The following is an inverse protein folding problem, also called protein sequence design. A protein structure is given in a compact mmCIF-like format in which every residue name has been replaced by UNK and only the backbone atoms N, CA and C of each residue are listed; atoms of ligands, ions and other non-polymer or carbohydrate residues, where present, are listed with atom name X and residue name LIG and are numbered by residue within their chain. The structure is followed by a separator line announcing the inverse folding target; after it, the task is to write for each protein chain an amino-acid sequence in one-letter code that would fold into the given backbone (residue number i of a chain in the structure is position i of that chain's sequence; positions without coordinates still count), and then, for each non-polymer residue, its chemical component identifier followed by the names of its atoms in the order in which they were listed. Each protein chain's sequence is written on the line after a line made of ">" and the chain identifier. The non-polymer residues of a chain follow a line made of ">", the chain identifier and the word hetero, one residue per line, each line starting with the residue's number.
data_IF_580476062687
#
_entry.id   IF_580476062687
#
_cell.length_a   1.000
_cell.length_b   1.000
_cell.length_c   1.000
_cell.angle_alpha   90.00
_cell.angle_beta   90.00
_cell.angle_gamma   90.00
#
_symmetry.space_group_name_H-M   'P 1'
#
loop_
_entity.id
_entity.type
_entity.pdbx_description
1 polymer ?
#
# COMPACT_ATOMS: atom_id res chain seq x y z
N UNK A 1 -74.87 24.63 37.04
CA UNK A 1 -74.47 23.53 36.42
C UNK A 1 -73.19 23.14 36.34
N UNK A 2 -72.63 21.80 37.31
CA UNK A 2 -71.18 21.38 37.21
C UNK A 2 -70.88 19.94 36.31
N UNK A 3 -70.50 20.42 35.11
CA UNK A 3 -70.14 18.87 34.31
C UNK A 3 -69.05 18.64 34.90
N UNK A 4 -69.20 17.30 34.87
CA UNK A 4 -67.95 16.68 35.35
C UNK A 4 -66.85 16.21 33.82
N UNK A 5 -66.37 16.49 33.68
CA UNK A 5 -65.70 15.41 32.45
C UNK A 5 -64.19 14.88 33.36
N UNK A 6 -64.28 13.22 32.66
CA UNK A 6 -63.16 12.37 33.15
C UNK A 6 -61.48 12.74 32.24
N UNK A 7 -60.94 12.77 32.78
CA UNK A 7 -59.35 13.32 32.25
C UNK A 7 -58.43 11.80 32.47
N UNK A 8 -57.85 11.33 31.28
CA UNK A 8 -56.60 10.04 31.94
C UNK A 8 -55.32 10.99 31.84
N UNK A 9 -54.70 10.43 32.29
CA UNK A 9 -53.15 10.83 33.06
C UNK A 9 -52.69 9.06 32.50
N UNK A 10 -52.08 9.28 31.51
CA UNK A 10 -51.20 8.51 30.94
C UNK A 10 -49.50 8.56 30.94
N UNK A 11 -49.06 8.27 31.75
CA UNK A 11 -47.61 7.41 31.68
C UNK A 11 -47.14 6.70 30.46
N UNK A 12 -46.49 7.25 29.35
CA UNK A 12 -45.29 6.27 28.36
C UNK A 12 -43.98 5.76 29.13
N UNK A 13 -43.97 4.84 28.37
CA UNK A 13 -42.49 4.09 28.67
C UNK A 13 -41.13 5.01 28.31
N UNK A 14 -40.16 4.81 29.31
CA UNK A 14 -39.00 5.90 28.69
C UNK A 14 -38.58 5.20 27.62
N UNK A 15 -37.82 5.98 26.64
CA UNK A 15 -36.90 5.86 26.08
C UNK A 15 -35.17 5.54 26.20
N UNK A 16 -34.65 4.88 25.57
CA UNK A 16 -33.36 4.76 26.34
C UNK A 16 -32.45 4.96 25.10
N UNK A 17 -31.67 5.70 25.15
CA UNK A 17 -30.23 6.23 24.47
C UNK A 17 -28.80 5.68 25.19
N UNK A 18 -28.33 4.98 24.66
CA UNK A 18 -26.83 4.36 25.27
C UNK A 18 -26.03 5.62 24.54
N UNK A 19 -24.81 5.65 25.40
CA UNK A 19 -23.79 6.58 25.23
C UNK A 19 -23.15 5.30 24.50
N UNK A 20 -22.40 5.75 22.90
CA UNK A 20 -21.35 5.17 21.94
C UNK A 20 -20.69 5.74 21.34
N UNK A 21 -19.10 4.67 21.32
CA UNK A 21 -18.12 5.18 21.18
C UNK A 21 -17.83 4.72 19.47
N UNK A 22 -17.94 5.66 18.13
CA UNK A 22 -17.63 5.27 17.24
C UNK A 22 -16.35 5.66 16.71
N UNK A 23 -15.98 4.22 16.49
CA UNK A 23 -14.20 3.59 15.95
C UNK A 23 -14.45 4.31 14.33
N UNK A 24 -13.56 5.11 13.71
CA UNK A 24 -13.67 4.70 12.40
C UNK A 24 -11.86 5.26 11.70
N UNK A 25 -11.52 4.60 11.05
CA UNK A 25 -10.49 4.91 10.05
C UNK A 25 -10.79 5.66 9.19
N UNK A 26 -8.95 6.51 9.38
CA UNK A 26 -8.95 7.40 8.62
C UNK A 26 -7.92 7.27 7.56
N UNK A 27 -8.31 7.44 6.40
CA UNK A 27 -7.37 6.97 5.49
C UNK A 27 -6.31 7.67 4.65
N UNK A 28 -6.49 9.26 5.12
CA UNK A 28 -5.39 9.56 4.67
C UNK A 28 -4.53 10.83 5.50
N UNK A 29 -5.09 10.03 6.61
CA UNK A 29 -3.85 10.05 7.86
C UNK A 29 -4.19 12.19 8.58
N UNK A 30 -5.17 12.73 7.80
CA UNK A 30 -5.30 13.99 8.25
C UNK A 30 -6.26 14.24 9.99
N UNK A 31 -6.81 13.26 10.40
CA UNK A 31 -7.11 13.12 11.57
C UNK A 31 -9.08 14.02 10.96
N UNK A 32 -9.13 14.22 10.48
CA UNK A 32 -10.62 15.05 10.02
C UNK A 32 -11.54 13.85 8.88
N UNK A 33 -12.36 13.48 9.52
CA UNK A 33 -13.63 12.87 8.75
C UNK A 33 -14.70 13.52 8.27
N UNK A 34 -15.36 13.09 7.18
CA UNK A 34 -16.98 13.17 7.05
C UNK A 34 -18.04 12.45 7.43
N UNK A 35 -18.55 12.55 8.59
CA UNK A 35 -19.13 11.77 9.00
C UNK A 35 -20.51 11.03 8.77
N UNK A 36 -21.39 10.97 7.86
CA UNK A 36 -22.55 10.12 7.79
C UNK A 36 -23.27 10.16 8.92
N UNK A 37 -24.20 10.91 9.60
CA UNK A 37 -24.61 10.98 11.14
C UNK A 37 -25.97 9.52 11.21
N UNK A 38 -26.24 9.10 9.92
CA UNK A 38 -27.12 8.14 9.74
C UNK A 38 -26.74 6.84 10.39
N UNK A 39 -25.07 6.81 10.22
CA UNK A 39 -24.54 5.84 10.50
C UNK A 39 -24.41 5.18 11.87
N UNK A 40 -24.76 6.57 12.58
CA UNK A 40 -24.36 6.32 14.14
C UNK A 40 -25.54 5.61 14.75
N UNK A 41 -26.80 5.69 14.29
CA UNK A 41 -28.60 5.57 14.73
C UNK A 41 -28.30 3.87 15.47
N UNK A 42 -27.26 3.41 15.09
CA UNK A 42 -27.74 2.17 15.46
C UNK A 42 -26.82 1.56 17.06
N UNK A 43 -25.91 2.82 16.93
CA UNK A 43 -24.97 2.75 18.24
C UNK A 43 -25.79 3.10 19.37
N UNK A 44 -27.04 4.16 18.50
CA UNK A 44 -27.38 4.78 20.17
C UNK A 44 -28.61 4.77 20.83
N UNK A 45 -29.26 3.78 19.94
CA UNK A 45 -30.47 2.89 20.27
C UNK A 45 -31.07 1.56 19.23
N UNK A 46 -31.29 0.66 19.80
CA UNK A 46 -32.03 -0.45 19.88
C UNK A 46 -33.28 -0.67 19.02
N UNK A 47 -34.38 0.66 19.27
CA UNK A 47 -35.34 1.06 18.95
C UNK A 47 -35.51 1.60 17.32
N UNK A 48 -36.12 0.52 16.52
CA UNK A 48 -36.13 0.35 15.01
C UNK A 48 -37.66 1.71 14.63
N UNK A 49 -38.71 1.53 15.35
CA UNK A 49 -39.84 1.89 14.93
C UNK A 49 -40.34 2.99 15.98
N UNK A 50 -41.85 3.56 15.43
CA UNK A 50 -41.79 4.94 16.20
C UNK A 50 -40.57 5.95 16.56
N UNK A 51 -39.28 5.84 16.57
CA UNK A 51 -37.97 7.12 16.80
C UNK A 51 -37.61 7.76 15.93
N UNK A 52 -37.43 8.70 15.91
CA UNK A 52 -36.45 9.40 15.48
C UNK A 52 -35.44 10.12 16.08
N UNK A 53 -33.89 10.66 15.34
CA UNK A 53 -32.65 10.44 15.93
C UNK A 53 -32.58 11.82 15.68
N UNK A 54 -32.23 12.92 16.24
CA UNK A 54 -31.15 14.39 16.07
C UNK A 54 -30.06 14.25 16.64
N UNK A 55 -28.69 14.93 16.17
CA UNK A 55 -27.86 15.04 16.64
C UNK A 55 -27.11 16.26 16.60
N UNK A 56 -26.25 17.02 17.56
CA UNK A 56 -26.52 17.95 18.16
C UNK A 56 -24.99 18.30 18.45
N UNK A 57 -24.35 19.47 18.61
CA UNK A 57 -22.76 19.86 19.38
C UNK A 57 -22.86 19.89 21.08
N UNK A 58 -24.19 20.09 21.80
CA UNK A 58 -23.81 20.23 22.84
C UNK A 58 -25.21 19.37 23.30
N UNK A 59 -25.16 18.82 24.90
CA UNK A 59 -26.26 18.37 25.57
C UNK A 59 -27.48 19.26 25.55
N UNK A 60 -27.04 20.47 26.11
CA UNK A 60 -28.16 21.25 26.24
C UNK A 60 -28.40 21.40 24.90
N UNK A 61 -28.05 21.66 23.60
CA UNK A 61 -29.40 21.37 22.27
C UNK A 61 -30.14 20.53 22.38
N UNK A 62 -29.09 19.19 22.62
CA UNK A 62 -29.88 17.64 22.29
C UNK A 62 -31.51 17.81 23.50
N UNK A 63 -31.08 18.57 24.51
CA UNK A 63 -32.08 18.54 25.53
C UNK A 63 -33.63 19.36 25.20
N UNK A 64 -32.88 20.40 24.26
CA UNK A 64 -33.84 21.51 23.78
C UNK A 64 -34.29 21.14 22.43
N UNK A 65 -33.98 20.60 21.95
CA UNK A 65 -34.21 19.98 20.49
C UNK A 65 -33.99 21.38 19.51
N UNK A 66 -32.84 22.14 20.00
CA UNK A 66 -32.00 23.07 18.94
C UNK A 66 -31.18 23.01 18.42
N UNK A 67 -30.89 23.39 16.92
CA UNK A 67 -30.01 23.31 15.85
C UNK A 67 -29.42 22.13 15.96
N UNK A 68 -30.46 21.31 15.22
CA UNK A 68 -29.71 19.67 14.84
C UNK A 68 -28.71 19.95 13.75
N UNK A 69 -27.60 19.11 14.15
CA UNK A 69 -26.91 19.00 12.68
C UNK A 69 -27.77 18.51 11.60
N UNK A 70 -27.33 18.27 10.75
CA UNK A 70 -27.93 17.74 9.33
C UNK A 70 -27.13 16.65 8.07
N UNK A 71 -27.48 15.65 7.99
CA UNK A 71 -26.47 15.29 6.99
C UNK A 71 -25.24 14.64 7.27
N UNK A 72 -23.96 15.17 6.71
CA UNK A 72 -22.78 14.73 7.52
C UNK A 72 -22.10 15.55 8.72
N UNK A 73 -21.72 15.04 9.02
CA UNK A 73 -20.34 15.82 10.35
C UNK A 73 -19.22 15.97 10.34
N UNK A 74 -18.42 17.02 10.06
CA UNK A 74 -17.26 16.55 10.10
C UNK A 74 -16.53 17.06 11.49
N UNK A 75 -15.45 16.27 12.24
CA UNK A 75 -15.32 16.07 13.49
C UNK A 75 -14.13 17.60 13.46
N UNK A 76 -14.24 18.01 14.94
CA UNK A 76 -13.70 19.22 15.17
C UNK A 76 -11.61 18.78 15.95
N UNK A 77 -11.94 18.10 16.36
CA UNK A 77 -11.03 17.42 17.37
C UNK A 77 -10.53 15.89 17.19
N UNK A 78 -9.90 15.21 17.67
CA UNK A 78 -9.82 13.51 17.75
C UNK A 78 -9.49 13.08 19.32
N UNK A 79 -10.19 12.68 20.25
CA UNK A 79 -11.62 11.83 19.99
C UNK A 79 -12.46 13.50 20.12
N UNK A 80 -13.44 13.52 19.29
CA UNK A 80 -14.73 14.49 19.24
C UNK A 80 -16.11 14.02 19.96
N UNK A 81 -16.78 14.62 20.67
CA UNK A 81 -17.99 14.78 21.34
C UNK A 81 -19.50 15.52 20.45
N UNK A 82 -20.39 14.64 19.56
CA UNK A 82 -21.91 15.43 19.75
C UNK A 82 -22.83 14.43 20.78
N UNK A 83 -23.93 14.75 20.73
CA UNK A 83 -25.06 14.17 21.65
C UNK A 83 -26.48 14.02 20.72
N UNK A 84 -26.81 12.81 20.89
CA UNK A 84 -27.78 12.18 20.23
C UNK A 84 -29.07 12.14 21.12
N UNK A 85 -30.01 12.74 20.14
CA UNK A 85 -31.59 12.87 20.85
C UNK A 85 -32.61 12.00 20.31
N UNK A 86 -32.53 11.19 21.26
CA UNK A 86 -33.63 9.92 20.53
C UNK A 86 -35.09 10.43 21.12
N UNK A 87 -35.57 10.35 20.12
CA UNK A 87 -37.21 10.76 20.30
C UNK A 87 -38.23 9.72 19.80
N UNK A 88 -39.15 9.21 20.76
CA UNK A 88 -40.62 9.31 20.21
C UNK A 88 -41.39 9.99 19.19
N UNK A 89 -41.48 9.33 18.39
CA UNK A 89 -42.96 10.09 17.25
C UNK A 89 -44.40 9.54 17.88
N UNK A 90 -44.82 9.17 18.73
CA UNK A 90 -46.06 8.88 19.24
C UNK A 90 -46.76 9.23 20.41
N UNK A 91 -45.36 9.24 21.59
CA UNK A 91 -45.50 9.83 23.00
C UNK A 91 -44.61 11.20 22.96
N UNK A 92 -43.45 11.19 22.53
CA UNK A 92 -42.90 12.66 22.95
C UNK A 92 -41.87 12.94 23.89
N UNK A 93 -41.75 11.09 24.20
CA UNK A 93 -40.76 11.27 24.85
C UNK A 93 -39.62 11.20 24.51
N UNK A 94 -38.34 11.87 25.57
CA UNK A 94 -36.66 11.49 24.42
C UNK A 94 -36.03 11.05 26.12
N UNK A 95 -35.09 10.49 25.36
CA UNK A 95 -33.59 10.06 25.72
C UNK A 95 -32.41 10.89 24.92
N UNK A 96 -31.60 11.43 25.94
CA UNK A 96 -30.31 11.99 25.24
C UNK A 96 -29.36 10.81 25.71
N UNK A 97 -28.20 10.86 24.80
CA UNK A 97 -26.78 10.26 24.69
C UNK A 97 -25.29 10.80 24.30
N UNK A 98 -24.68 10.78 24.87
CA UNK A 98 -23.33 11.01 24.29
C UNK A 98 -22.26 9.95 23.07
N UNK A 99 -22.12 10.55 22.04
CA UNK A 99 -21.57 9.95 21.04
C UNK A 99 -19.73 10.91 20.78
N UNK A 100 -19.10 9.58 21.54
CA UNK A 100 -17.94 10.01 20.99
C UNK A 100 -17.21 9.26 20.27
N UNK A 101 -17.03 10.33 19.23
CA UNK A 101 -16.12 10.26 17.47
C UNK A 101 -14.66 9.92 17.85
N UNK A 102 -13.96 8.88 17.51
CA UNK A 102 -12.53 8.52 17.90
C UNK A 102 -12.28 7.92 16.44
N UNK A 103 -11.64 8.95 15.79
CA UNK A 103 -10.68 8.53 14.42
C UNK A 103 -9.34 7.56 14.70
N UNK A 104 -9.15 6.99 13.72
CA UNK A 104 -8.34 5.71 14.34
C UNK A 104 -7.52 5.85 12.83
N UNK A 105 -6.07 6.31 13.14
CA UNK A 105 -4.58 6.40 12.50
C UNK A 105 -4.47 4.96 11.78
N UNK A 106 -4.31 4.90 10.08
CA UNK A 106 -3.86 3.78 9.68
C UNK A 106 -2.62 3.35 10.20
N UNK A 107 -1.97 1.93 10.18
CA UNK A 107 -0.83 1.91 11.08
C UNK A 107 0.40 2.35 10.05
N UNK A 108 1.52 2.87 10.98
CA UNK A 108 2.57 3.31 9.97
C UNK A 108 3.36 2.42 9.92
N UNK A 109 4.37 2.69 8.48
CA UNK A 109 5.21 1.53 8.16
C UNK A 109 6.36 2.12 7.67
N UNK A 110 7.27 1.58 7.78
CA UNK A 110 8.92 1.87 7.45
C UNK A 110 9.04 2.40 6.07
N UNK A 111 8.50 2.20 5.01
CA UNK A 111 8.67 2.24 3.95
C UNK A 111 7.59 2.44 3.38
N UNK A 112 7.03 3.08 2.21
CA UNK A 112 6.16 3.38 1.37
C UNK A 112 5.79 2.91 -0.15
N UNK A 113 6.89 2.79 -0.41
CA UNK A 113 7.47 1.88 -1.83
C UNK A 113 8.30 1.06 -2.09
N UNK A 114 8.11 -0.30 -1.86
CA UNK A 114 9.36 -1.70 -1.92
C UNK A 114 9.39 -2.14 -3.79
N UNK A 115 10.48 -2.65 -4.07
CA UNK A 115 10.70 -3.01 -5.51
C UNK A 115 11.54 -4.50 -5.35
N UNK A 116 10.57 -5.49 -6.25
CA UNK A 116 11.35 -6.42 -6.59
C UNK A 116 11.80 -6.93 -7.69
N UNK A 117 13.22 -6.97 -8.04
CA UNK A 117 13.64 -7.35 -9.22
C UNK A 117 13.75 -9.30 -9.51
N UNK A 118 13.20 -9.86 -10.83
CA UNK A 118 13.67 -10.85 -10.73
C UNK A 118 14.21 -10.97 -12.77
N UNK A 119 14.63 -12.03 -12.85
CA UNK A 119 15.35 -12.56 -14.14
C UNK A 119 14.27 -13.31 -14.84
N UNK A 120 14.00 -12.73 -16.24
CA UNK A 120 13.02 -13.35 -17.22
C UNK A 120 14.40 -14.53 -18.11
N UNK A 121 14.14 -15.20 -18.00
CA UNK A 121 15.05 -16.35 -18.44
C UNK A 121 14.67 -16.26 -19.95
N UNK A 122 13.05 -16.37 -20.45
CA UNK A 122 12.75 -16.85 -21.65
C UNK A 122 12.68 -15.70 -22.29
N UNK A 123 12.51 -14.37 -22.01
CA UNK A 123 12.79 -13.23 -22.69
C UNK A 123 11.28 -12.68 -22.85
N UNK A 124 10.25 -13.49 -22.17
CA UNK A 124 8.94 -13.42 -22.80
C UNK A 124 8.22 -12.21 -21.89
N UNK A 125 8.86 -11.38 -20.80
CA UNK A 125 8.72 -10.47 -20.35
C UNK A 125 7.67 -10.85 -18.70
N UNK A 126 7.86 -12.06 -18.03
CA UNK A 126 7.23 -12.96 -17.01
C UNK A 126 8.15 -13.70 -16.36
N UNK A 127 8.64 -13.22 -15.43
CA UNK A 127 8.90 -14.21 -13.84
C UNK A 127 7.69 -14.14 -12.83
N UNK A 128 8.26 -15.27 -11.93
CA UNK A 128 7.68 -15.67 -10.62
C UNK A 128 8.24 -15.09 -9.09
N UNK A 129 7.43 -14.04 -8.66
CA UNK A 129 8.10 -13.07 -7.38
C UNK A 129 7.57 -13.80 -5.92
N UNK A 130 8.20 -13.53 -4.95
CA UNK A 130 8.26 -13.82 -4.03
C UNK A 130 7.44 -12.09 -3.24
N UNK A 131 6.20 -12.25 -3.10
CA UNK A 131 5.94 -10.70 -3.22
C UNK A 131 5.94 -10.79 -1.32
N UNK A 132 6.22 -11.61 -0.70
CA UNK A 132 5.83 -11.83 1.16
C UNK A 132 7.63 -11.18 1.39
N UNK A 133 8.84 -11.11 0.16
CA UNK A 133 10.17 -11.40 0.78
C UNK A 133 10.38 -9.45 1.38
N UNK A 134 9.69 -9.04 0.45
CA UNK A 134 9.51 -7.09 1.61
C UNK A 134 8.90 -7.50 2.82
N UNK A 135 8.45 -7.69 3.28
CA UNK A 135 7.47 -7.42 3.96
C UNK A 135 8.52 -7.10 5.46
N UNK A 136 9.30 -7.83 5.97
CA UNK A 136 10.56 -7.15 6.66
C UNK A 136 11.12 -5.28 6.50
N UNK A 137 10.97 -4.93 5.08
CA UNK A 137 11.31 -3.61 4.80
C UNK A 137 10.10 -2.75 5.57
N UNK A 138 8.74 -3.06 5.04
CA UNK A 138 7.50 -2.05 5.41
C UNK A 138 7.38 -2.56 7.02
N UNK A 139 7.59 -3.11 8.16
CA UNK A 139 7.69 -3.57 8.86
C UNK A 139 8.56 -4.81 10.07
N UNK A 140 8.76 -4.53 11.22
CA UNK A 140 9.26 -5.12 11.96
C UNK A 140 8.38 -6.17 12.88
N UNK A 141 6.85 -5.69 12.89
CA UNK A 141 5.88 -6.92 13.85
C UNK A 141 5.25 -7.29 12.83
N UNK A 142 5.43 -8.36 12.02
CA UNK A 142 4.23 -8.53 11.01
C UNK A 142 3.03 -9.36 11.81
N UNK A 143 3.38 -10.03 12.83
CA UNK A 143 2.44 -10.57 13.63
C UNK A 143 1.08 -9.26 13.78
N UNK A 144 1.42 -8.45 14.30
CA UNK A 144 0.78 -7.29 14.53
C UNK A 144 -0.59 -7.02 13.47
N UNK A 145 -0.08 -7.92 11.95
CA UNK A 145 -1.40 -7.58 10.97
C UNK A 145 -1.79 -8.30 10.13
N UNK A 146 -3.05 -8.46 9.82
CA UNK A 146 -3.28 -9.11 8.63
C UNK A 146 -3.04 -8.66 7.21
N UNK A 147 -2.30 -9.41 6.38
CA UNK A 147 -1.48 -9.10 5.35
C UNK A 147 -2.03 -10.02 4.36
N UNK A 148 -2.06 -8.74 3.39
CA UNK A 148 -3.08 -9.31 1.94
C UNK A 148 -2.05 -8.64 0.89
N UNK A 149 -2.55 -8.88 -0.12
CA UNK A 149 -1.77 -9.00 -1.47
C UNK A 149 -2.78 -8.53 -2.80
N UNK A 150 -2.53 -7.29 -3.91
CA UNK A 150 -3.42 -6.68 -4.44
C UNK A 150 -3.28 -6.93 -5.67
N UNK A 151 -3.84 -6.80 -6.59
CA UNK A 151 -3.19 -6.14 -8.35
C UNK A 151 -3.85 -4.82 -8.27
N UNK A 152 -4.80 -4.72 -7.57
CA UNK A 152 -5.16 -2.97 -7.79
C UNK A 152 -5.26 -2.33 -6.71
N UNK A 153 -5.31 -0.82 -6.49
CA UNK A 153 -5.31 -0.20 -4.95
C UNK A 153 -6.77 -0.67 -4.63
N UNK A 154 -7.80 -0.48 -5.61
CA UNK A 154 -9.03 -0.44 -5.34
C UNK A 154 -9.28 -1.60 -4.53
N UNK A 155 -8.94 -2.92 -4.91
CA UNK A 155 -9.08 -4.39 -4.68
C UNK A 155 -8.13 -4.31 -2.52
N UNK A 156 -7.38 -3.34 -2.69
CA UNK A 156 -6.64 -3.36 -1.42
C UNK A 156 -7.29 -2.35 -0.36
N UNK A 157 -8.01 -1.58 -1.31
CA UNK A 157 -9.32 -0.63 -0.47
C UNK A 157 -9.92 -1.15 0.33
N UNK A 158 -10.85 -2.13 -0.74
CA UNK A 158 -11.83 -2.83 -0.30
C UNK A 158 -11.69 -4.36 0.26
N UNK A 159 -10.44 -4.80 0.31
CA UNK A 159 -9.73 -5.98 0.86
C UNK A 159 -10.92 -7.05 -0.02
N UNK A 160 -10.80 -6.81 -1.11
CA UNK A 160 -11.35 -7.99 -2.18
C UNK A 160 -10.51 -8.42 -3.05
N UNK A 161 -10.24 -9.62 -3.87
CA UNK A 161 -9.94 -10.28 -4.88
C UNK A 161 -8.20 -10.28 -4.37
N UNK A 162 -8.14 -11.10 -3.02
CA UNK A 162 -6.80 -11.32 -2.84
C UNK A 162 -5.91 -12.10 -3.92
N UNK A 163 -4.89 -11.82 -3.90
CA UNK A 163 -3.59 -12.88 -4.62
C UNK A 163 -3.58 -13.76 -3.48
N UNK A 164 -3.52 -15.44 -3.82
CA UNK A 164 -4.04 -16.35 -3.51
C UNK A 164 -2.50 -17.14 -3.09
N UNK A 165 -1.64 -16.73 -3.64
CA UNK A 165 -0.36 -17.37 -3.56
C UNK A 165 1.10 -16.03 -4.10
N UNK A 166 0.78 -15.54 -2.53
CA UNK A 166 2.13 -14.57 -2.87
C UNK A 166 3.36 -15.11 -2.86
N UNK A 167 4.17 -16.07 -2.10
CA UNK A 167 4.90 -16.61 -2.45
C UNK A 167 5.43 -16.90 -3.59
N UNK A 168 4.50 -17.08 -4.78
CA UNK A 168 4.87 -17.25 -5.76
C UNK A 168 4.21 -17.01 -7.22
N UNK A 169 4.13 -15.73 -6.89
CA UNK A 169 3.06 -14.75 -8.30
C UNK A 169 3.92 -14.73 -9.03
N UNK A 170 3.19 -15.14 -10.45
CA UNK A 170 3.75 -14.99 -11.60
C UNK A 170 3.13 -13.49 -11.96
N UNK A 171 3.38 -12.45 -12.35
CA UNK A 171 3.15 -11.33 -12.91
C UNK A 171 2.30 -11.66 -14.20
N UNK A 172 1.38 -10.94 -13.68
CA UNK A 172 0.50 -10.92 -15.38
C UNK A 172 0.23 -9.67 -16.48
N UNK A 173 1.41 -8.84 -15.89
CA UNK A 173 1.66 -7.49 -17.11
C UNK A 173 3.07 -8.02 -17.23
N UNK A 174 3.17 -7.79 -18.57
CA UNK A 174 5.44 -8.10 -18.92
C UNK A 174 6.00 -7.20 -18.48
N UNK A 175 7.14 -7.68 -18.14
CA UNK A 175 8.41 -6.29 -17.35
C UNK A 175 8.30 -5.22 -16.50
N UNK A 176 7.12 -4.69 -15.89
CA UNK A 176 7.07 -3.61 -14.71
C UNK A 176 5.13 -4.13 -14.40
N UNK A 177 5.24 -4.33 -13.45
CA UNK A 177 4.07 -4.76 -12.49
C UNK A 177 4.15 -3.97 -11.56
N UNK A 178 3.22 -3.22 -11.17
CA UNK A 178 2.63 -2.84 -9.65
C UNK A 178 1.11 -3.65 -8.90
N UNK A 179 1.61 -3.94 -7.76
CA UNK A 179 0.92 -4.54 -6.66
C UNK A 179 0.63 -3.50 -5.51
N UNK A 180 -0.33 -3.80 -4.88
CA UNK A 180 -0.51 -3.28 -3.60
C UNK A 180 -0.92 -4.19 -2.15
N UNK A 181 0.25 -4.54 -1.03
CA UNK A 181 0.56 -4.74 -0.04
C UNK A 181 -0.77 -4.05 1.07
N UNK A 182 -1.68 -4.60 1.84
CA UNK A 182 -2.32 -4.12 2.64
C UNK A 182 -2.10 -4.64 3.71
N UNK A 183 -1.88 -3.63 4.81
CA UNK A 183 -1.41 -4.07 5.92
C UNK A 183 -2.66 -3.52 7.08
N UNK A 184 -3.50 -4.66 7.32
CA UNK A 184 -4.58 -4.42 8.52
C UNK A 184 -3.92 -4.84 9.79
N UNK A 185 -4.47 -3.45 10.57
CA UNK A 185 -3.78 -3.37 11.98
C UNK A 185 -4.60 -4.88 12.52
N UNK A 186 -4.59 -5.83 13.14
CA UNK A 186 -4.79 -6.42 14.54
C UNK A 186 -5.88 -5.67 15.28
N UNK A 187 -5.38 -4.83 16.18
CA UNK A 187 -6.35 -4.22 17.27
C UNK A 187 -6.83 -3.27 16.73
N UNK A 188 -6.88 -2.64 15.76
CA UNK A 188 -8.03 -1.76 15.32
C UNK A 188 -8.77 -2.04 14.23
N UNK A 189 -8.25 -2.85 13.14
CA UNK A 189 -8.77 -3.14 11.92
C UNK A 189 -8.69 -2.18 10.63
N UNK A 190 -7.58 -1.19 11.31
CA UNK A 190 -7.40 -0.08 9.79
C UNK A 190 -6.20 -0.35 9.20
N UNK A 191 -6.17 -0.20 8.06
CA UNK A 191 -5.36 -0.49 6.73
C UNK A 191 -4.53 0.58 6.35
N UNK A 192 -3.37 0.40 5.78
CA UNK A 192 -2.50 1.06 5.11
C UNK A 192 -1.83 0.47 4.25
N UNK A 193 -2.18 1.19 2.73
CA UNK A 193 -1.85 0.18 1.35
C UNK A 193 -0.39 0.74 1.15
N UNK A 194 0.22 -0.09 0.55
CA UNK A 194 1.83 0.30 0.02
C UNK A 194 1.82 -0.22 -1.36
N UNK A 195 2.29 0.17 -2.15
CA UNK A 195 2.47 -0.48 -3.59
C UNK A 195 3.87 -1.02 -3.43
N UNK A 196 3.66 -2.11 -4.28
CA UNK A 196 5.19 -2.96 -4.16
C UNK A 196 5.49 -2.87 -6.05
N UNK A 197 6.72 -2.20 -6.71
CA UNK A 197 6.91 -2.69 -7.53
C UNK A 197 7.59 -3.66 -8.16
N UNK A 198 6.59 -4.95 -8.96
CA UNK A 198 8.03 -5.77 -9.57
C UNK A 198 8.29 -5.81 -11.15
N UNK A 199 9.96 -5.92 -11.07
CA UNK A 199 10.75 -5.44 -12.56
C UNK A 199 10.89 -7.02 -12.73
N UNK A 200 11.05 -7.16 -13.92
CA UNK A 200 11.14 -8.38 -14.70
C UNK A 200 12.45 -8.23 -15.82
N UNK A 201 13.64 -8.43 -15.25
CA UNK A 201 14.79 -8.10 -16.20
C UNK A 201 15.10 -8.96 -16.63
N UNK A 202 15.31 -8.15 -18.26
CA UNK A 202 15.97 -9.49 -18.95
C UNK A 202 16.85 -9.77 -18.87
N UNK A 203 17.18 -11.22 -18.75
CA UNK A 203 18.58 -11.98 -18.87
C UNK A 203 19.16 -12.24 -20.35
N UNK A 204 20.27 -11.53 -20.37
CA UNK A 204 20.99 -11.40 -21.84
C UNK A 204 21.31 -12.63 -21.69
N UNK A 205 21.26 -12.98 -23.24
CA UNK A 205 21.78 -14.10 -24.03
C UNK A 205 23.17 -13.86 -23.84
N UNK A 206 23.99 -14.96 -23.29
CA UNK A 206 24.91 -15.21 -23.28
C UNK A 206 25.80 -16.01 -24.20
N UNK A 207 25.08 -16.50 -25.34
CA UNK A 207 25.02 -17.18 -26.53
C UNK A 207 26.18 -16.26 -27.46
N UNK A 208 25.70 -14.89 -27.65
CA UNK A 208 25.78 -13.75 -28.25
C UNK A 208 27.62 -13.58 -27.41
N UNK A 209 28.04 -13.74 -26.26
CA UNK A 209 29.37 -13.24 -26.26
C UNK A 209 30.36 -14.24 -26.75
N UNK A 210 30.80 -13.86 -27.97
CA UNK A 210 32.13 -14.44 -28.79
C UNK A 210 33.22 -14.08 -28.53
N UNK A 211 34.36 -14.82 -28.31
CA UNK A 211 36.10 -14.60 -28.17
C UNK A 211 36.34 -13.42 -29.61
N UNK A 212 36.79 -12.46 -28.90
CA UNK A 212 37.43 -11.59 -29.96
C UNK A 212 38.71 -11.97 -30.53
N UNK A 213 38.93 -11.40 -31.63
CA UNK A 213 40.22 -12.12 -32.00
C UNK A 213 40.84 -10.95 -33.18
N UNK A 214 41.95 -10.61 -33.23
CA UNK A 214 42.70 -9.05 -34.27
C UNK A 214 43.86 -9.70 -34.41
N UNK A 215 44.45 -9.45 -35.33
CA UNK A 215 46.04 -9.03 -36.35
C UNK A 215 46.57 -8.39 -35.34
N UNK A 216 48.24 -9.16 -35.29
CA UNK A 216 49.12 -8.75 -34.45
C UNK A 216 49.55 -8.22 -35.60
N UNK A 217 50.50 -6.76 -35.01
CA UNK A 217 50.69 -5.78 -35.74
C UNK A 217 52.25 -6.19 -36.28
N UNK A 218 53.04 -5.40 -36.80
CA UNK A 218 54.39 -5.66 -37.76
C UNK A 218 55.17 -5.97 -36.71
N UNK A 219 54.80 -5.73 -35.29
CA UNK A 219 55.76 -6.64 -34.14
C UNK A 219 55.79 -7.72 -33.98
N UNK A 220 54.60 -8.35 -34.38
CA UNK A 220 54.48 -9.70 -33.98
C UNK A 220 54.76 -10.45 -32.72
N UNK A 221 54.67 -9.72 -31.59
CA UNK A 221 54.85 -10.05 -30.21
C UNK A 221 53.48 -10.17 -29.55
N UNK A 222 52.26 -10.32 -29.96
CA UNK A 222 51.28 -11.50 -29.48
C UNK A 222 50.05 -10.65 -28.65
N UNK A 223 50.51 -8.70 -28.54
CA UNK A 223 49.99 -7.75 -27.93
C UNK A 223 49.21 -6.42 -28.94
N UNK A 224 47.77 -6.57 -28.65
CA UNK A 224 47.31 -5.47 -29.67
C UNK A 224 46.08 -4.97 -28.65
N UNK A 225 45.61 -3.59 -28.86
CA UNK A 225 44.42 -3.08 -28.49
C UNK A 225 43.15 -3.60 -28.96
N UNK A 226 42.68 -3.82 -27.59
CA UNK A 226 41.51 -3.72 -28.19
C UNK A 226 40.34 -2.90 -27.68
N UNK A 227 39.52 -2.62 -28.61
CA UNK A 227 38.40 -0.97 -28.22
C UNK A 227 36.96 -2.44 -27.53
N UNK A 228 37.36 -2.36 -25.88
CA UNK A 228 35.97 -2.73 -25.43
C UNK A 228 34.49 -1.85 -25.40
N UNK A 229 34.63 -0.86 -25.95
CA UNK A 229 33.47 -0.45 -25.95
C UNK A 229 32.59 -0.67 -27.27
N UNK A 230 33.31 -1.50 -28.60
CA UNK A 230 32.88 -1.43 -29.61
C UNK A 230 32.31 -3.35 -29.01
N UNK A 231 33.36 -3.76 -28.42
CA UNK A 231 33.17 -5.31 -28.52
C UNK A 231 31.91 -5.08 -27.13
N UNK A 232 31.64 -4.48 -26.39
CA UNK A 232 29.99 -4.44 -25.66
C UNK A 232 29.55 -4.21 -26.61
N UNK A 233 29.41 -3.10 -26.74
CA UNK A 233 28.00 -2.45 -28.25
C UNK A 233 27.71 -3.78 -28.89
N UNK A 234 28.65 -4.45 -29.65
CA UNK A 234 28.36 -6.01 -30.36
C UNK A 234 27.81 -7.08 -29.37
N UNK A 235 28.04 -7.10 -28.11
CA UNK A 235 27.25 -7.83 -27.10
C UNK A 235 25.65 -7.47 -26.79
N UNK A 236 26.02 -5.85 -26.67
CA UNK A 236 23.55 -6.08 -26.13
C UNK A 236 23.15 -5.44 -27.27
N UNK A 237 23.98 -5.60 -28.66
CA UNK A 237 22.82 -5.92 -30.19
C UNK A 237 21.57 -4.78 -30.10
N UNK A 238 21.89 -3.67 -29.52
CA UNK A 238 20.72 -2.60 -29.64
C UNK A 238 19.78 -2.96 -28.20
N UNK A 239 19.91 -3.59 -27.45
CA UNK A 239 18.99 -3.38 -26.03
C UNK A 239 19.12 -2.47 -24.90
N UNK A 240 18.27 -1.55 -25.25
CA UNK A 240 18.51 -0.42 -24.52
C UNK A 240 19.08 -0.28 -23.00
N UNK A 241 19.27 0.88 -22.27
CA UNK A 241 19.35 0.12 -20.77
C UNK A 241 20.40 -0.83 -19.89
N UNK A 242 20.97 -1.20 -20.77
CA UNK A 242 22.38 -2.13 -20.31
C UNK A 242 23.49 -1.88 -20.49
N UNK A 243 24.36 -2.13 -19.45
CA UNK A 243 25.90 -1.67 -19.01
C UNK A 243 26.49 -2.73 -19.17
N UNK A 244 28.06 -2.46 -19.60
CA UNK A 244 28.38 -3.35 -19.72
C UNK A 244 30.10 -3.31 -19.01
N UNK A 245 30.52 -4.24 -18.10
CA UNK A 245 31.79 -3.86 -17.42
C UNK A 245 32.67 -5.24 -17.51
N UNK A 246 33.91 -4.45 -17.42
CA UNK A 246 35.30 -5.44 -17.87
C UNK A 246 35.85 -5.32 -16.88
N UNK A 247 36.72 -6.86 -16.67
CA UNK A 247 37.58 -6.82 -15.04
C UNK A 247 38.55 -8.08 -16.14
N UNK A 248 39.70 -7.64 -15.33
CA UNK A 248 40.96 -8.80 -15.53
C UNK A 248 40.97 -10.31 -14.88
N UNK A 249 40.02 -9.94 -13.81
CA UNK A 249 39.92 -11.39 -12.83
C UNK A 249 38.31 -11.41 -12.71
N UNK A 250 38.18 -12.74 -12.15
CA UNK A 250 37.10 -12.88 -11.59
C UNK A 250 36.57 -12.58 -10.43
N UNK A 251 37.27 -12.47 -9.39
CA UNK A 251 36.93 -11.95 -7.96
C UNK A 251 37.11 -10.34 -8.15
N UNK A 252 37.95 -9.95 -8.94
CA UNK A 252 37.48 -8.40 -9.49
C UNK A 252 35.77 -7.82 -9.94
N UNK A 253 35.70 -8.73 -10.58
CA UNK A 253 33.87 -9.29 -11.53
C UNK A 253 33.01 -8.94 -9.97
N UNK A 254 33.28 -10.25 -9.03
CA UNK A 254 32.46 -10.63 -8.06
C UNK A 254 32.33 -9.50 -7.07
N UNK A 255 33.47 -8.75 -6.75
CA UNK A 255 33.78 -7.71 -5.56
C UNK A 255 33.52 -6.06 -6.02
N UNK A 256 33.17 -5.70 -7.47
CA UNK A 256 33.13 -4.43 -7.92
C UNK A 256 34.34 -3.61 -7.80
N UNK A 257 35.30 -4.25 -8.39
CA UNK A 257 36.52 -3.49 -7.87
C UNK A 257 37.51 -3.61 -9.05
N UNK A 258 38.25 -3.02 -9.58
CA UNK A 258 39.61 -2.78 -10.79
C UNK A 258 38.79 -2.57 -12.20
N UNK A 259 37.26 -2.25 -12.47
CA UNK A 259 37.05 -2.05 -13.71
C UNK A 259 37.97 -1.53 -14.23
N UNK A 260 37.43 -1.60 -15.81
CA UNK A 260 38.28 -1.57 -17.02
C UNK A 260 37.66 -0.62 -17.67
N UNK A 261 37.79 0.95 -18.22
CA UNK A 261 37.47 1.64 -18.37
C UNK A 261 37.48 1.17 -20.24
N UNK A 262 36.11 1.23 -20.16
CA UNK A 262 35.73 0.56 -22.04
C UNK A 262 36.38 1.90 -23.35
N UNK A 263 36.39 3.18 -22.79
CA UNK A 263 36.52 4.52 -23.78
C UNK A 263 38.08 3.98 -23.76
N UNK A 264 39.01 3.71 -23.34
CA UNK A 264 40.84 3.74 -23.13
C UNK A 264 40.17 1.82 -23.74
N UNK A 265 41.51 2.56 -24.83
CA UNK A 265 41.88 1.19 -25.66
C UNK A 265 42.77 0.16 -24.68
N UNK A 266 42.22 -1.15 -24.96
CA UNK A 266 42.96 -2.56 -23.56
C UNK A 266 43.95 -2.91 -24.57
N UNK A 267 45.21 -2.78 -23.71
CA UNK A 267 45.90 -3.73 -24.45
C UNK A 267 46.47 -5.49 -24.04
N UNK A 268 46.51 -6.49 -24.17
CA UNK A 268 46.22 -7.88 -23.86
C UNK A 268 47.50 -7.55 -23.01
N UNK A 269 47.60 -8.79 -21.96
CA UNK A 269 48.75 -8.95 -20.97
C UNK A 269 49.09 -10.32 -21.35
N UNK A 270 48.24 -11.01 -21.98
CA UNK A 270 48.98 -12.41 -22.24
C UNK A 270 47.99 -12.68 -23.37
N UNK A 271 48.58 -13.44 -23.81
CA UNK A 271 47.73 -14.08 -25.28
C UNK A 271 47.69 -15.97 -25.73
N UNK A 272 46.51 -16.17 -25.34
CA UNK A 272 45.30 -15.67 -25.42
C UNK A 272 45.13 -14.72 -24.21
N UNK A 273 44.26 -13.72 -23.62
CA UNK A 273 44.07 -13.41 -22.44
C UNK A 273 42.77 -13.61 -22.23
N UNK A 274 41.84 -13.79 -21.05
CA UNK A 274 40.56 -14.10 -20.30
C UNK A 274 39.99 -12.47 -19.55
N UNK A 275 39.13 -12.00 -20.90
CA UNK A 275 38.38 -10.77 -19.27
C UNK A 275 36.99 -11.01 -19.26
N UNK A 276 36.49 -11.15 -17.84
CA UNK A 276 35.56 -11.41 -17.13
C UNK A 276 34.49 -10.02 -17.57
N UNK A 277 33.26 -9.98 -17.58
CA UNK A 277 32.63 -9.22 -18.04
C UNK A 277 31.52 -9.18 -17.34
N UNK A 278 30.27 -8.21 -17.12
CA UNK A 278 28.74 -8.08 -15.97
C UNK A 278 28.53 -7.15 -16.89
N UNK A 279 27.23 -7.71 -16.63
CA UNK A 279 25.96 -7.01 -17.38
C UNK A 279 25.00 -6.32 -16.94
#
# INVERSE_FOLDING_TARGET
>A
CQGIQPVQLIVNDALVATDFTFNTCDNNSDGILNINLSTLDSGVTTATSNVAISYHLTESEALNNTSPLSGTYTNFSNPDTIFARVYSTTSGCFAVSEVTINIVLPPSLNSDLEVIDACDTDQNGFATFDLSSVIPDFTTTPSNFNISYHTSQADADNNVNAITNPNSYDNITPRIQRVYIRFESLTTGCANISPLDLYTNLLLDRTNIIDQSQCDDISNDGFESFNLEEIALGFINGIPNVDIEFFESEMDQLSDINQLDPLIGYTNLTNPQTLYIRI
#
